data_IF_781560571314
#
_entry.id   IF_781560571314
#
_cell.length_a   1.000
_cell.length_b   1.000
_cell.length_c   1.000
_cell.angle_alpha   90.00
_cell.angle_beta   90.00
_cell.angle_gamma   90.00
#
_symmetry.space_group_name_H-M   'P 1'
#
loop_
_entity.id
_entity.type
_entity.pdbx_description
1 polymer ?
#
# COMPACT_ATOMS: atom_id res chain seq x y z
N UNK A 1 7.67 -0.57 17.97
CA UNK A 1 7.11 0.50 18.24
C UNK A 1 6.33 0.36 16.61
N UNK A 2 4.71 0.11 16.59
CA UNK A 2 4.67 0.62 15.46
C UNK A 2 4.50 1.56 15.05
N UNK A 3 4.61 1.99 14.04
CA UNK A 3 4.68 3.09 13.00
C UNK A 3 3.36 2.85 11.63
N UNK A 4 2.19 3.26 11.95
CA UNK A 4 0.97 3.45 10.82
C UNK A 4 1.45 4.40 9.93
N UNK A 5 1.49 4.37 8.48
CA UNK A 5 1.51 5.74 7.90
C UNK A 5 -0.04 5.92 6.79
N UNK A 6 -0.59 6.65 7.03
CA UNK A 6 -1.68 6.82 6.04
C UNK A 6 -1.72 7.81 4.59
N UNK A 7 -1.64 7.64 3.59
CA UNK A 7 -1.98 8.29 2.64
C UNK A 7 -3.03 8.12 1.82
N UNK A 8 -3.28 9.34 1.04
CA UNK A 8 -4.16 9.04 0.00
C UNK A 8 -3.65 8.94 -1.77
N UNK A 9 -3.91 8.25 -2.77
CA UNK A 9 -3.83 8.40 -3.79
C UNK A 9 -5.04 7.75 -5.15
N UNK A 10 -5.22 8.99 -5.80
CA UNK A 10 -6.09 8.80 -6.58
C UNK A 10 -7.33 8.21 -6.28
N UNK A 11 -7.88 8.47 -5.22
CA UNK A 11 -9.53 7.83 -4.53
C UNK A 11 -8.95 6.63 -3.68
N UNK A 12 -7.39 6.38 -3.19
CA UNK A 12 -7.29 4.89 -2.71
C UNK A 12 -6.98 5.42 -1.76
N UNK A 13 -6.66 4.35 -0.64
CA UNK A 13 -6.35 4.89 1.15
C UNK A 13 -5.30 4.08 0.88
N UNK A 14 -3.86 4.27 1.47
CA UNK A 14 -2.97 3.58 1.51
C UNK A 14 -2.61 3.91 2.89
N UNK A 15 -2.45 2.16 3.96
CA UNK A 15 -1.59 2.23 5.36
C UNK A 15 -0.85 1.46 5.03
N UNK A 16 0.16 2.08 5.77
CA UNK A 16 1.78 1.49 5.58
C UNK A 16 2.03 1.39 7.20
N UNK A 17 2.31 -0.24 7.59
CA UNK A 17 2.22 -0.35 8.86
C UNK A 17 4.19 -1.14 8.50
N UNK A 18 5.10 0.27 9.55
CA UNK A 18 6.17 -0.22 10.11
C UNK A 18 6.55 -1.11 10.76
N UNK A 19 6.20 -2.38 10.33
CA UNK A 19 6.37 -3.51 11.71
C UNK A 19 8.09 -3.73 12.84
N UNK A 20 7.91 -3.60 14.08
CA UNK A 20 9.21 -3.55 14.69
C UNK A 20 9.82 -5.20 14.85
N UNK A 21 10.28 -5.50 13.72
CA UNK A 21 10.30 -7.02 13.92
C UNK A 21 12.40 -6.80 13.47
N UNK A 22 13.01 -8.19 13.23
CA UNK A 22 14.19 -8.07 12.85
C UNK A 22 14.70 -7.93 11.38
N UNK A 23 13.58 -8.43 10.27
CA UNK A 23 13.51 -8.31 9.32
C UNK A 23 13.17 -6.92 8.62
N UNK A 24 13.03 -6.09 9.25
CA UNK A 24 12.52 -4.63 8.89
C UNK A 24 11.76 -4.59 7.47
N UNK A 25 10.66 -5.17 7.55
CA UNK A 25 9.85 -4.99 6.78
C UNK A 25 8.68 -4.16 6.68
N UNK A 26 8.32 -3.64 5.76
CA UNK A 26 6.78 -3.02 5.63
C UNK A 26 6.17 -3.59 5.01
N UNK A 27 4.84 -3.53 5.65
CA UNK A 27 3.54 -4.38 4.99
C UNK A 27 2.69 -2.80 4.65
N UNK A 28 1.64 -3.18 3.78
CA UNK A 28 0.63 -2.16 3.35
C UNK A 28 -0.38 -2.75 3.18
N UNK A 29 -1.74 -1.78 2.91
CA UNK A 29 -2.97 -1.82 2.65
C UNK A 29 -3.29 -1.05 2.03
N UNK A 30 -3.67 -1.44 0.33
CA UNK A 30 -4.52 -0.05 -0.17
C UNK A 30 -6.21 -0.74 -0.32
N UNK A 31 -6.72 0.52 0.00
CA UNK A 31 -8.28 0.15 0.01
C UNK A 31 -8.99 0.93 -1.08
N UNK A 32 -9.65 0.24 -2.14
CA UNK A 32 -9.85 1.06 -2.99
C UNK A 32 -11.19 1.99 -2.40
N UNK A 33 -11.61 3.11 -3.49
CA UNK A 33 -12.97 4.03 -3.18
C UNK A 33 -14.26 3.29 -3.08
N UNK A 34 -14.03 1.63 -3.39
CA UNK A 34 -15.71 0.99 -3.03
C UNK A 34 -15.44 0.27 -1.63
N UNK A 35 -14.19 0.23 -1.23
CA UNK A 35 -14.24 -0.49 0.17
C UNK A 35 -13.60 -1.52 0.26
N UNK A 36 -12.94 -2.05 -0.98
CA UNK A 36 -12.34 -3.16 -0.95
C UNK A 36 -10.96 -3.39 -0.59
N UNK A 37 -9.99 -3.62 -0.20
CA UNK A 37 -8.78 -3.48 0.39
C UNK A 37 -7.74 -4.78 0.33
N UNK A 38 -6.30 -4.69 0.23
CA UNK A 38 -5.78 -5.84 -0.44
C UNK A 38 -4.81 -5.72 0.92
N UNK A 39 -3.94 -6.57 0.92
CA UNK A 39 -2.94 -6.33 2.19
C UNK A 39 -1.22 -7.12 1.64
N UNK A 40 -0.54 -6.24 1.96
CA UNK A 40 0.93 -6.99 1.30
C UNK A 40 1.48 -7.27 2.29
N UNK A 41 2.38 -8.28 2.71
CA UNK A 41 3.25 -8.20 3.63
C UNK A 41 4.36 -7.66 3.79
N UNK A 42 5.19 -7.62 2.37
CA UNK A 42 6.26 -7.49 2.01
C UNK A 42 6.38 -6.35 0.53
N UNK A 43 6.25 -5.11 1.49
CA UNK A 43 5.75 -4.19 0.81
C UNK A 43 7.00 -3.48 -0.13
N UNK A 44 7.98 -3.58 0.99
CA UNK A 44 9.05 -2.91 0.65
C UNK A 44 10.57 -2.63 2.07
N UNK A 45 11.63 -2.13 1.73
CA UNK A 45 12.42 -2.50 3.20
C UNK A 45 12.66 -1.50 3.66
N UNK A 46 11.51 -0.43 3.17
CA UNK A 46 11.48 1.10 4.17
C UNK A 46 10.45 1.70 3.25
N UNK A 47 9.66 2.76 4.25
CA UNK A 47 8.58 3.42 3.94
C UNK A 47 8.71 4.00 2.86
N UNK A 48 9.43 4.35 2.09
CA UNK A 48 9.23 4.88 0.61
C UNK A 48 9.43 4.14 -0.13
N UNK A 49 9.46 2.76 -0.03
CA UNK A 49 9.77 1.72 -1.24
C UNK A 49 8.21 1.38 -1.16
N UNK A 50 7.69 0.87 0.35
CA UNK A 50 6.73 0.46 0.28
C UNK A 50 4.80 1.32 -0.59
N UNK A 51 5.88 2.65 0.12
CA UNK A 51 4.57 3.75 -0.75
C UNK A 51 4.51 3.77 -2.64
N UNK A 52 5.65 3.77 -3.22
CA UNK A 52 6.20 3.67 -4.74
C UNK A 52 5.31 2.54 -4.75
N UNK A 53 5.30 1.07 -3.80
CA UNK A 53 4.92 -0.48 -4.35
C UNK A 53 3.49 -0.15 -4.39
N UNK A 54 2.94 0.54 -3.23
CA UNK A 54 1.30 0.64 -3.05
C UNK A 54 0.72 1.73 -4.45
N UNK A 55 1.46 2.58 -4.86
CA UNK A 55 1.01 3.42 -5.98
C UNK A 55 1.29 2.79 -7.35
N UNK A 56 2.32 2.09 -7.14
CA UNK A 56 2.25 1.23 -8.58
C UNK A 56 1.47 0.09 -8.87
N UNK A 57 0.66 -0.64 -7.45
CA UNK A 57 -0.30 -1.60 -7.22
C UNK A 57 -1.51 -0.84 -7.77
N UNK A 58 -1.92 0.04 -7.09
CA UNK A 58 -3.19 1.42 -7.37
C UNK A 58 -3.24 1.40 -8.73
N UNK A 59 -2.14 1.98 -9.47
CA UNK A 59 -2.26 2.10 -11.29
C UNK A 59 -2.15 1.04 -11.86
N UNK A 60 -1.87 0.05 -11.44
CA UNK A 60 -2.09 -1.27 -12.08
C UNK A 60 -3.69 -1.37 -12.06
N UNK A 61 -4.49 -1.54 -10.87
CA UNK A 61 -5.49 -1.72 -10.62
C UNK A 61 -6.64 -0.84 -11.70
N UNK A 62 -6.45 0.51 -11.07
CA UNK A 62 -7.14 1.75 -12.23
C UNK A 62 -7.14 1.19 -14.09
N UNK A 63 -5.24 1.00 -14.05
CA UNK A 63 -5.59 0.48 -15.49
C UNK A 63 -6.39 -0.33 -16.12
N UNK A 64 -6.46 -1.68 -15.03
CA UNK A 64 -7.03 -2.85 -15.43
C UNK A 64 -8.89 -2.49 -15.41
N UNK A 65 -8.92 -1.71 -14.76
CA UNK A 65 -10.44 -1.36 -14.52
C UNK A 65 -11.22 -0.30 -15.44
N UNK A 66 -10.25 0.72 -15.82
CA UNK A 66 -10.59 1.27 -17.09
C UNK A 66 -10.57 0.65 -18.49
N UNK A 67 -9.90 -0.24 -18.61
CA UNK A 67 -10.49 -1.14 -20.18
C UNK A 67 -11.40 -1.40 -20.04
N UNK A 68 -11.99 -1.74 -20.71
CA UNK A 68 -13.75 -1.72 -20.82
C UNK A 68 -13.62 -2.37 -22.10
#
# INVERSE_FOLDING_TARGET
MKTTISDTYKGWTISINAEDNQDSHFSFDITNPSGNSQHVKMGGINEQRALERAREMIDMEIAMNEEE
#
